data_IF_053092103520
#
_entry.id   IF_053092103520
#
_cell.length_a   1.000
_cell.length_b   1.000
_cell.length_c   1.000
_cell.angle_alpha   90.00
_cell.angle_beta   90.00
_cell.angle_gamma   90.00
#
_symmetry.space_group_name_H-M   'P 1'
#
loop_
_entity.id
_entity.type
_entity.pdbx_description
1 polymer ?
#
# COMPACT_ATOMS: atom_id res chain seq x y z
N UNK A 1 9.75 -24.41 26.41
CA UNK A 1 9.33 -23.15 26.21
C UNK A 1 10.72 -21.92 26.78
N UNK A 2 10.84 -21.83 25.58
CA UNK A 2 12.27 -21.00 25.58
C UNK A 2 12.48 -19.66 25.98
N UNK A 3 12.59 -19.48 26.39
CA UNK A 3 12.98 -18.16 27.56
C UNK A 3 13.00 -16.95 26.30
N UNK A 4 12.35 -16.30 25.63
CA UNK A 4 12.57 -15.38 24.72
C UNK A 4 12.62 -13.79 24.99
N UNK A 5 13.75 -13.68 26.21
CA UNK A 5 13.91 -12.89 26.85
C UNK A 5 14.78 -11.87 26.10
N UNK A 6 14.78 -10.88 25.21
CA UNK A 6 15.17 -9.70 24.62
C UNK A 6 16.19 -9.23 24.97
N UNK A 7 17.36 -8.63 24.72
CA UNK A 7 17.99 -7.35 25.86
C UNK A 7 17.17 -6.37 25.86
N UNK A 8 16.82 -5.90 26.96
CA UNK A 8 16.66 -4.82 27.47
C UNK A 8 16.11 -3.37 26.48
N UNK A 9 16.67 -3.20 25.88
CA UNK A 9 16.47 -1.70 24.53
C UNK A 9 16.09 -2.47 23.25
N UNK A 10 15.37 -3.51 23.37
CA UNK A 10 15.07 -4.10 21.91
C UNK A 10 13.66 -3.92 22.30
N UNK A 11 12.57 -3.58 21.42
CA UNK A 11 11.40 -2.78 21.33
C UNK A 11 11.00 -3.21 20.18
N UNK A 12 11.57 -3.76 19.02
CA UNK A 12 11.09 -4.49 17.63
C UNK A 12 11.26 -5.22 17.28
N UNK A 13 10.85 -5.99 16.25
CA UNK A 13 11.05 -7.21 15.77
C UNK A 13 10.40 -7.45 14.50
N UNK A 14 11.37 -7.65 13.56
CA UNK A 14 11.32 -7.55 12.13
C UNK A 14 11.65 -9.30 11.24
N UNK A 15 11.16 -9.11 10.50
CA UNK A 15 10.97 -10.43 9.64
C UNK A 15 11.58 -10.21 8.20
N UNK A 16 12.86 -10.98 7.97
CA UNK A 16 13.56 -11.18 6.25
C UNK A 16 12.98 -12.22 5.96
N UNK A 17 11.95 -11.64 4.96
CA UNK A 17 11.21 -12.99 4.13
C UNK A 17 12.42 -12.94 2.80
N UNK A 18 12.72 -14.27 2.16
CA UNK A 18 13.63 -14.05 1.00
C UNK A 18 13.14 -15.49 0.37
N UNK A 19 12.50 -14.71 -0.91
CA UNK A 19 11.79 -15.48 -1.96
C UNK A 19 12.64 -15.35 -3.25
N UNK A 20 12.81 -16.08 -3.97
CA UNK A 20 13.42 -16.19 -5.38
C UNK A 20 14.40 -15.05 -5.35
N UNK A 21 15.59 -15.20 -4.61
CA UNK A 21 16.33 -14.70 -3.88
C UNK A 21 16.59 -12.93 -4.08
N UNK A 22 15.00 -12.50 -3.77
CA UNK A 22 14.76 -11.30 -3.21
C UNK A 22 14.73 -11.54 -2.02
N UNK A 23 14.16 -10.18 -1.13
CA UNK A 23 13.80 -9.75 -0.22
C UNK A 23 12.64 -8.82 0.01
N UNK A 24 11.21 -9.55 0.55
CA UNK A 24 10.13 -8.55 0.76
C UNK A 24 10.33 -7.41 1.46
N UNK A 25 10.00 -6.14 0.95
CA UNK A 25 10.30 -4.90 1.61
C UNK A 25 8.12 -4.37 1.21
N UNK A 26 8.47 -3.52 2.50
CA UNK A 26 6.99 -2.95 2.49
C UNK A 26 7.20 -1.31 2.34
N UNK A 27 6.84 -0.83 1.43
CA UNK A 27 6.90 0.52 1.10
C UNK A 27 6.20 1.94 2.16
N UNK A 28 6.29 2.15 3.08
CA UNK A 28 5.26 3.07 4.15
C UNK A 28 5.39 4.26 4.13
N UNK A 29 4.36 5.05 4.33
CA UNK A 29 3.27 5.90 4.12
C UNK A 29 4.03 6.92 4.48
N UNK A 30 4.04 7.13 5.85
CA UNK A 30 4.30 8.04 6.88
C UNK A 30 5.69 8.88 6.05
N UNK A 31 6.91 8.02 5.77
CA UNK A 31 8.47 8.16 5.60
C UNK A 31 8.61 8.07 4.47
N UNK A 32 7.87 7.50 3.39
CA UNK A 32 8.18 7.24 2.33
C UNK A 32 9.39 6.63 1.92
N UNK A 33 9.42 5.87 2.68
CA UNK A 33 11.19 5.02 2.39
C UNK A 33 10.47 2.95 2.50
N UNK A 34 11.61 2.27 2.14
CA UNK A 34 11.25 0.92 2.26
C UNK A 34 11.90 0.29 3.55
N UNK A 35 11.08 -0.35 4.17
CA UNK A 35 11.37 -1.31 5.38
C UNK A 35 11.47 -2.99 5.18
N UNK A 36 12.18 -3.88 6.19
CA UNK A 36 11.42 -4.44 6.25
C UNK A 36 10.00 -5.04 7.14
N UNK A 37 9.51 -5.57 6.61
CA UNK A 37 8.11 -6.18 7.11
C UNK A 37 8.45 -6.17 8.68
N UNK A 38 7.76 -5.67 9.66
CA UNK A 38 7.92 -5.27 11.13
C UNK A 38 7.57 -4.42 11.87
N UNK A 39 7.61 -4.43 13.19
CA UNK A 39 7.54 -3.22 14.17
C UNK A 39 7.74 -3.68 15.75
N UNK A 40 6.66 -2.61 16.48
CA UNK A 40 6.90 -3.03 17.68
C UNK A 40 6.54 -3.86 18.65
N UNK A 41 7.11 -4.73 19.41
CA UNK A 41 6.50 -5.63 20.17
C UNK A 41 5.33 -5.08 21.54
N UNK A 42 4.50 -5.63 21.55
CA UNK A 42 3.17 -5.28 22.51
C UNK A 42 3.12 -5.97 23.73
N UNK A 43 2.99 -5.21 24.44
CA UNK A 43 3.04 -5.93 26.32
C UNK A 43 2.08 -7.31 25.97
N UNK A 44 3.14 -8.66 26.49
CA UNK A 44 2.62 -9.93 26.43
C UNK A 44 2.49 -10.76 25.37
N UNK A 45 3.17 -10.15 24.11
CA UNK A 45 3.59 -10.51 23.27
C UNK A 45 4.95 -11.15 23.03
N UNK A 46 5.45 -12.08 22.56
CA UNK A 46 6.63 -12.81 22.61
C UNK A 46 6.99 -12.03 20.62
N UNK A 47 8.65 -11.44 20.79
CA UNK A 47 9.02 -10.97 19.50
C UNK A 47 8.52 -11.86 18.38
N UNK A 48 8.82 -12.92 18.74
CA UNK A 48 8.64 -13.64 17.34
C UNK A 48 7.62 -13.71 16.98
N UNK A 49 6.35 -14.02 18.15
CA UNK A 49 5.11 -13.32 17.34
C UNK A 49 4.48 -11.93 17.04
N UNK A 50 5.00 -10.92 17.38
CA UNK A 50 5.36 -9.84 16.33
C UNK A 50 5.58 -9.38 15.40
N UNK A 51 7.29 -10.39 14.86
CA UNK A 51 7.19 -10.02 13.63
C UNK A 51 6.47 -11.32 12.49
N UNK A 52 5.67 -11.97 13.25
CA UNK A 52 4.74 -12.90 12.63
C UNK A 52 3.62 -11.94 12.37
N UNK A 53 2.75 -10.83 13.23
CA UNK A 53 1.93 -10.33 13.26
C UNK A 53 2.10 -9.29 11.91
N UNK A 54 3.19 -8.51 12.07
CA UNK A 54 3.07 -7.19 11.71
C UNK A 54 3.84 -7.67 10.32
N UNK A 55 4.11 -9.02 9.53
CA UNK A 55 4.03 -9.16 8.43
C UNK A 55 3.43 -9.59 7.50
N UNK A 56 1.96 -10.58 8.73
CA UNK A 56 0.97 -10.52 7.98
C UNK A 56 0.00 -8.93 7.81
N UNK A 57 -0.10 -8.05 8.65
CA UNK A 57 -0.74 -6.93 8.71
C UNK A 57 -0.03 -5.91 7.65
N UNK A 58 1.18 -6.11 7.17
CA UNK A 58 1.92 -4.99 6.83
C UNK A 58 1.97 -5.43 5.08
N UNK A 59 2.65 -7.02 4.97
CA UNK A 59 2.85 -7.84 3.84
C UNK A 59 1.96 -8.99 3.50
N UNK A 60 0.84 -9.20 3.98
CA UNK A 60 -0.26 -10.04 3.79
C UNK A 60 0.24 -11.59 3.67
N UNK A 61 1.37 -11.76 4.37
CA UNK A 61 2.26 -13.11 4.65
C UNK A 61 2.14 -13.26 5.52
N UNK A 62 1.02 -14.61 5.82
CA UNK A 62 1.25 -15.78 6.89
C UNK A 62 2.68 -16.50 7.01
N UNK A 63 3.68 -16.31 7.89
CA UNK A 63 4.76 -16.94 7.96
C UNK A 63 5.36 -17.48 9.60
N UNK A 64 6.07 -18.28 9.11
CA UNK A 64 6.39 -19.10 10.52
C UNK A 64 8.19 -18.45 10.52
N UNK A 65 8.14 -17.95 11.85
CA UNK A 65 9.24 -17.85 12.38
C UNK A 65 10.74 -18.46 13.03
N UNK A 66 11.67 -18.20 12.07
CA UNK A 66 12.64 -19.51 12.22
C UNK A 66 13.48 -18.97 13.40
N UNK A 67 14.98 -18.90 13.07
CA UNK A 67 15.85 -18.78 13.80
C UNK A 67 16.05 -16.80 13.92
N UNK A 68 16.76 -16.82 14.67
CA UNK A 68 17.15 -15.01 14.75
C UNK A 68 18.50 -14.98 14.02
N UNK A 69 18.01 -14.28 12.95
CA UNK A 69 19.78 -13.33 12.03
C UNK A 69 20.38 -12.89 12.89
N UNK A 70 20.39 -11.84 13.46
CA UNK A 70 20.50 -10.52 13.94
C UNK A 70 19.86 -9.68 15.03
N UNK A 71 20.72 -8.64 15.05
CA UNK A 71 19.66 -7.20 15.91
C UNK A 71 20.38 -6.28 15.53
N UNK A 72 19.33 -5.11 15.06
CA UNK A 72 19.59 -3.64 15.11
C UNK A 72 19.82 -3.42 16.47
N UNK A 73 20.16 -2.07 16.81
CA UNK A 73 19.94 -1.19 18.17
C UNK A 73 18.49 -1.34 19.20
N UNK A 74 17.37 -1.23 18.34
CA UNK A 74 16.39 -1.91 18.42
C UNK A 74 15.46 -2.87 18.23
N UNK A 75 15.69 -3.70 17.33
CA UNK A 75 14.79 -4.73 16.79
C UNK A 75 15.24 -5.91 16.75
N UNK A 76 14.68 -7.22 17.12
CA UNK A 76 15.22 -8.35 16.75
C UNK A 76 15.20 -8.68 15.19
N UNK A 77 15.67 -9.28 14.53
CA UNK A 77 15.59 -9.98 13.29
C UNK A 77 15.28 -11.38 13.14
N UNK A 78 14.40 -11.75 12.50
CA UNK A 78 13.78 -13.21 12.50
C UNK A 78 14.39 -13.73 10.78
N UNK A 79 14.69 -15.36 10.38
CA UNK A 79 14.45 -16.12 9.09
C UNK A 79 13.01 -15.95 9.21
N UNK A 80 12.40 -15.33 8.46
CA UNK A 80 10.52 -15.42 8.43
C UNK A 80 10.30 -16.39 6.80
N UNK A 81 9.98 -17.31 6.87
CA UNK A 81 9.25 -18.54 5.95
C UNK A 81 7.68 -18.02 5.63
N UNK A 82 7.01 -18.10 4.65
CA UNK A 82 6.12 -18.13 4.34
C UNK A 82 4.94 -19.11 4.35
N UNK A 83 3.95 -19.19 5.10
CA UNK A 83 3.68 -20.48 5.19
C UNK A 83 2.58 -21.03 4.31
N UNK A 84 2.31 -20.01 3.07
CA UNK A 84 1.92 -20.26 1.75
C UNK A 84 2.42 -19.91 0.36
N UNK A 85 2.13 -19.58 -0.68
CA UNK A 85 2.87 -19.51 -1.85
C UNK A 85 3.32 -18.02 -2.00
N UNK A 86 4.48 -17.46 -2.16
CA UNK A 86 4.14 -15.79 -2.24
C UNK A 86 4.05 -15.48 -3.86
N UNK A 87 2.96 -15.03 -3.65
CA UNK A 87 2.64 -14.84 -5.14
C UNK A 87 2.62 -12.95 -5.22
N UNK A 88 3.32 -12.88 -6.50
CA UNK A 88 4.37 -11.44 -6.74
C UNK A 88 3.27 -11.01 -8.42
N UNK A 89 3.51 -9.81 -8.52
CA UNK A 89 3.21 -9.41 -10.10
C UNK A 89 4.27 -9.49 -10.86
N UNK A 90 4.42 -10.42 -12.05
CA UNK A 90 5.33 -9.92 -12.81
C UNK A 90 6.19 -8.90 -13.12
N UNK A 91 5.12 -7.54 -13.28
CA UNK A 91 5.55 -6.53 -13.77
C UNK A 91 6.29 -5.81 -12.78
N UNK A 92 7.51 -5.39 -13.13
CA UNK A 92 8.18 -4.09 -12.02
C UNK A 92 7.72 -3.33 -12.14
N UNK A 93 7.70 -2.49 -11.08
CA UNK A 93 7.55 -1.04 -10.50
C UNK A 93 8.61 -0.08 -10.96
N UNK A 94 8.48 1.24 -10.60
CA UNK A 94 9.99 2.10 -10.89
C UNK A 94 10.91 2.23 -10.61
N UNK A 95 10.87 1.30 -9.02
CA UNK A 95 12.67 0.74 -8.84
C UNK A 95 12.59 -0.69 -8.92
N UNK A 96 12.18 -1.35 -9.70
CA UNK A 96 12.74 -2.80 -10.55
C UNK A 96 11.95 -3.69 -9.54
N UNK A 97 11.53 -3.48 -8.28
CA UNK A 97 10.62 -4.01 -7.42
C UNK A 97 9.72 -5.28 -8.03
N UNK A 98 8.40 -6.46 -7.80
CA UNK A 98 8.46 -7.22 -8.38
C UNK A 98 6.69 -7.07 -7.00
N UNK A 99 5.51 -6.27 -7.18
CA UNK A 99 4.70 -5.91 -6.24
C UNK A 99 3.87 -7.63 -5.75
N UNK A 100 3.86 -6.97 -4.49
CA UNK A 100 2.98 -8.65 -3.96
C UNK A 100 1.62 -7.96 -3.89
N UNK A 101 0.85 -8.45 -4.07
CA UNK A 101 -0.88 -8.39 -4.12
C UNK A 101 -1.35 -8.76 -2.56
N UNK A 102 -1.02 -7.09 -2.05
CA UNK A 102 -1.05 -7.23 -0.19
C UNK A 102 -2.78 -6.69 -0.14
N UNK A 103 -3.68 -5.94 -1.00
CA UNK A 103 -4.41 -5.11 -0.71
C UNK A 103 -6.13 -5.74 0.43
N UNK A 104 -5.65 -7.22 0.87
CA UNK A 104 -6.28 -7.53 1.83
C UNK A 104 -5.45 -7.59 3.13
N UNK A 105 -4.31 -7.06 3.50
CA UNK A 105 -3.38 -7.24 4.16
C UNK A 105 -3.96 -6.00 5.63
N UNK A 106 -4.16 -5.69 6.55
CA UNK A 106 -4.58 -4.82 7.61
C UNK A 106 -3.96 -3.43 7.51
N UNK A 107 -3.24 -3.40 7.19
CA UNK A 107 -2.35 -1.95 7.10
C UNK A 107 -1.91 -1.59 5.72
N UNK A 108 -2.53 -2.10 4.92
CA UNK A 108 -2.51 -1.72 3.49
C UNK A 108 -3.62 -0.17 3.00
N UNK A 109 -2.94 0.40 2.78
CA UNK A 109 -3.14 2.32 2.49
C UNK A 109 -3.27 2.87 4.20
N UNK A 110 -2.82 2.25 4.86
CA UNK A 110 -2.48 2.81 6.32
C UNK A 110 -1.29 3.14 6.74
N UNK A 111 -0.47 2.14 7.12
CA UNK A 111 0.61 2.23 7.12
C UNK A 111 1.42 2.28 6.06
N UNK A 112 1.35 1.33 5.49
CA UNK A 112 2.30 0.64 3.79
C UNK A 112 1.66 0.70 2.87
N UNK A 113 1.73 1.37 1.60
CA UNK A 113 1.52 1.55 0.41
C UNK A 113 1.44 0.30 -0.42
N UNK A 114 2.46 -0.05 -0.53
CA UNK A 114 2.89 -1.76 -1.23
C UNK A 114 4.10 -2.37 -0.37
N UNK A 115 3.71 -3.55 -0.96
CA UNK A 115 4.88 -4.78 -0.24
C UNK A 115 5.64 -5.30 -2.03
N UNK A 116 7.02 -5.37 -2.04
CA UNK A 116 7.74 -6.19 -3.05
C UNK A 116 8.95 -7.13 -2.45
N UNK A 117 9.00 -7.86 -3.50
CA UNK A 117 10.12 -8.36 -3.78
C UNK A 117 11.17 -7.64 -4.86
N UNK A 118 12.06 -7.43 -4.31
CA UNK A 118 13.37 -6.84 -4.38
C UNK A 118 14.89 -7.09 -4.80
N UNK A 119 15.49 -7.08 -5.94
CA UNK A 119 17.00 -7.86 -5.05
C UNK A 119 17.50 -6.59 -4.19
N UNK A 120 18.16 -7.10 -3.10
CA UNK A 120 19.15 -6.32 -2.24
C UNK A 120 20.20 -5.51 -2.87
N UNK A 121 20.72 -6.08 -3.86
CA UNK A 121 21.72 -4.88 -4.66
C UNK A 121 21.07 -3.52 -5.34
N UNK A 122 19.91 -3.65 -5.61
CA UNK A 122 18.83 -2.76 -6.60
C UNK A 122 18.02 -1.59 -5.66
N UNK A 123 18.59 -1.68 -4.35
CA UNK A 123 17.97 -0.77 -3.46
C UNK A 123 19.14 0.25 -3.21
N UNK A 124 19.24 1.21 -3.38
CA UNK A 124 20.24 1.90 -2.42
C UNK A 124 19.81 2.31 -0.81
N UNK A 125 20.80 2.12 -0.37
CA UNK A 125 20.81 2.46 0.83
C UNK A 125 19.83 3.75 1.19
N UNK A 126 20.20 4.98 0.57
CA UNK A 126 19.33 5.96 1.44
C UNK A 126 17.40 5.79 1.38
N UNK A 127 17.08 4.92 0.50
CA UNK A 127 15.73 4.78 0.16
C UNK A 127 15.23 3.44 1.08
N UNK A 128 16.30 3.23 2.02
CA UNK A 128 16.09 2.16 3.19
C UNK A 128 15.83 3.11 4.53
N UNK A 129 14.76 3.07 5.42
CA UNK A 129 14.46 3.77 6.77
C UNK A 129 15.26 3.84 7.52
N UNK A 130 16.50 3.07 7.54
CA UNK A 130 17.70 3.06 8.49
C UNK A 130 18.56 2.68 7.66
N UNK A 131 19.27 3.90 6.62
CA UNK A 131 20.37 3.63 5.66
C UNK A 131 22.09 2.61 5.79
N UNK A 132 22.03 3.50 7.38
CA UNK A 132 22.96 2.65 8.46
C UNK A 132 23.03 1.39 8.25
N UNK A 133 21.95 0.67 8.46
CA UNK A 133 21.65 -0.60 8.79
C UNK A 133 21.39 -1.67 7.44
N UNK A 134 21.37 -0.82 6.12
CA UNK A 134 21.35 -1.65 4.95
C UNK A 134 22.69 -2.44 4.27
N UNK A 135 23.34 -2.15 5.07
CA UNK A 135 24.68 -3.24 4.64
C UNK A 135 24.82 -4.23 5.66
N UNK A 136 24.23 -4.25 6.87
CA UNK A 136 24.01 -5.57 7.58
C UNK A 136 22.59 -6.77 7.17
N UNK A 137 21.44 -5.51 7.13
CA UNK A 137 20.39 -6.56 6.04
C UNK A 137 20.50 -7.32 5.13
N UNK A 138 21.35 -6.90 4.38
CA UNK A 138 22.26 -7.64 2.72
C UNK A 138 22.94 -8.91 3.30
N UNK A 139 23.44 -8.99 4.49
CA UNK A 139 24.51 -10.20 5.05
C UNK A 139 23.55 -10.74 5.42
N UNK A 140 22.33 -10.28 6.31
CA UNK A 140 21.55 -11.42 7.20
C UNK A 140 20.54 -12.12 6.41
N UNK A 141 20.21 -11.08 4.89
CA UNK A 141 19.44 -12.10 3.61
C UNK A 141 19.98 -13.16 3.44
N UNK A 142 21.67 -13.19 3.27
CA UNK A 142 21.78 -13.93 2.94
C UNK A 142 22.25 -15.56 3.74
N UNK A 143 21.83 -15.32 5.11
CA UNK A 143 21.62 -16.04 5.85
C UNK A 143 20.00 -16.94 5.86
N UNK A 144 19.26 -16.09 5.40
CA UNK A 144 17.41 -16.04 5.74
C UNK A 144 17.42 -17.37 4.09
N UNK A 145 16.37 -18.32 4.71
CA UNK A 145 15.71 -19.29 4.04
C UNK A 145 15.20 -18.99 2.79
N UNK A 146 15.29 -19.61 1.63
CA UNK A 146 15.30 -19.55 0.16
C UNK A 146 13.79 -19.97 0.23
N UNK A 147 12.61 -19.29 -0.33
CA UNK A 147 11.81 -19.77 -0.79
C UNK A 147 11.10 -19.55 -2.29
N UNK A 148 10.44 -20.05 -3.31
CA UNK A 148 9.73 -20.07 -4.52
C UNK A 148 8.91 -19.07 -4.68
N UNK A 149 8.36 -17.88 -5.62
CA UNK A 149 7.59 -17.46 -5.78
C UNK A 149 6.49 -17.20 -7.05
N UNK A 150 5.54 -17.76 -7.11
CA UNK A 150 4.43 -17.53 -8.37
C UNK A 150 4.16 -16.00 -8.57
N UNK A 151 4.62 -16.18 -9.87
CA UNK A 151 4.54 -14.88 -10.83
C UNK A 151 3.52 -14.72 -11.47
N UNK A 152 2.52 -14.13 -11.50
CA UNK A 152 1.61 -13.82 -12.15
C UNK A 152 1.00 -12.39 -13.26
N UNK A 153 0.16 -12.10 -14.21
CA UNK A 153 0.38 -11.34 -14.73
C UNK A 153 -0.64 -10.01 -14.16
N UNK A 154 -1.40 -10.81 -13.50
CA UNK A 154 -2.67 -10.05 -12.93
C UNK A 154 -3.60 -11.22 -12.25
N UNK A 155 -4.77 -10.37 -11.18
CA UNK A 155 -5.37 -11.04 -10.19
C UNK A 155 -6.88 -10.85 -10.39
N UNK A 156 -7.78 -9.79 -11.51
CA UNK A 156 -8.74 -9.72 -11.76
C UNK A 156 -9.90 -10.60 -11.25
N UNK A 157 -9.36 -12.10 -11.32
CA UNK A 157 -10.20 -12.92 -10.83
C UNK A 157 -10.62 -13.44 -9.78
N UNK A 158 -9.65 -12.98 -8.60
CA UNK A 158 -9.47 -12.65 -6.86
C UNK A 158 -10.32 -11.51 -6.84
N UNK A 159 -10.75 -10.61 -7.69
CA UNK A 159 -11.84 -9.50 -7.17
C UNK A 159 -13.21 -9.70 -7.35
N UNK A 160 -14.21 -9.20 -6.58
CA UNK A 160 -15.28 -9.53 -6.67
C UNK A 160 -15.86 -9.45 -7.79
N UNK A 161 -17.22 -9.94 -8.09
CA UNK A 161 -17.90 -10.20 -9.72
C UNK A 161 -18.34 -8.31 -10.37
N UNK A 162 -18.40 -7.31 -9.22
CA UNK A 162 -19.08 -6.37 -9.74
C UNK A 162 -17.58 -5.47 -10.22
N UNK A 163 -16.54 -5.63 -9.49
CA UNK A 163 -15.79 -4.94 -9.54
C UNK A 163 -14.99 -5.32 -11.12
N UNK A 164 -15.04 -7.53 -11.02
CA UNK A 164 -14.21 -8.00 -12.27
C UNK A 164 -14.79 -6.84 -13.72
N UNK A 165 -16.36 -6.44 -13.82
CA UNK A 165 -16.65 -5.92 -14.68
C UNK A 165 -16.57 -4.34 -14.36
N UNK A 166 -16.10 -3.79 -13.69
CA UNK A 166 -15.64 -2.31 -13.16
C UNK A 166 -14.27 -1.96 -13.94
N UNK A 167 -13.37 -3.28 -13.66
CA UNK A 167 -12.11 -3.18 -14.36
C UNK A 167 -11.91 -3.29 -15.72
N UNK A 168 -12.97 -3.96 -16.21
CA UNK A 168 -12.70 -3.97 -17.83
C UNK A 168 -13.47 -2.48 -18.33
N UNK A 169 -13.98 -1.92 -17.67
CA UNK A 169 -15.11 -0.80 -18.04
C UNK A 169 -13.29 0.11 -17.72
N UNK A 170 -12.46 0.38 -16.82
CA UNK A 170 -11.78 1.45 -16.33
C UNK A 170 -10.56 1.04 -17.94
N UNK A 171 -10.29 -0.44 -17.87
CA UNK A 171 -9.07 -0.66 -18.97
C UNK A 171 -9.38 0.09 -20.21
N UNK A 172 -10.81 -0.40 -20.71
CA UNK A 172 -11.47 0.50 -21.81
C UNK A 172 -11.15 1.58 -22.41
N UNK A 173 -11.61 2.21 -20.91
CA UNK A 173 -11.25 4.11 -20.83
C UNK A 173 -10.04 4.10 -21.00
N UNK A 174 -9.21 3.81 -20.25
CA UNK A 174 -7.60 3.51 -20.32
C UNK A 174 -7.35 3.67 -21.85
N UNK A 175 -7.47 2.70 -22.31
CA UNK A 175 -6.73 2.12 -24.17
C UNK A 175 -7.99 3.63 -24.75
N UNK A 176 -9.01 4.01 -24.38
CA UNK A 176 -9.36 5.43 -25.09
C UNK A 176 -9.21 6.13 -24.54
N UNK A 177 -7.85 6.47 -23.87
CA UNK A 177 -7.01 7.74 -23.49
C UNK A 177 -5.97 7.56 -24.23
N UNK A 178 -5.17 6.35 -23.74
CA UNK A 178 -3.74 6.60 -24.51
C UNK A 178 -3.78 6.32 -26.01
N UNK A 179 -5.35 6.80 -26.83
CA UNK A 179 -5.26 6.60 -28.02
C UNK A 179 -5.65 8.36 -28.37
N UNK A 180 -5.68 9.11 -27.83
CA UNK A 180 -7.00 10.12 -28.44
C UNK A 180 -5.33 11.06 -28.37
N UNK A 181 -5.35 12.00 -28.96
CA UNK A 181 -4.24 13.10 -29.44
C UNK A 181 -3.92 13.88 -27.97
N UNK A 182 -2.58 14.20 -28.14
CA UNK A 182 -2.04 14.93 -26.42
C UNK A 182 -2.63 15.97 -26.16
N UNK A 183 -3.69 16.78 -27.15
CA UNK A 183 -4.65 18.38 -27.26
C UNK A 183 -5.49 17.77 -25.38
N UNK A 184 -5.63 16.88 -25.91
CA UNK A 184 -6.81 16.38 -24.19
C UNK A 184 -6.13 16.18 -23.19
N UNK A 185 -5.02 15.42 -22.94
CA UNK A 185 -4.45 14.82 -21.67
C UNK A 185 -3.99 15.99 -20.90
N UNK A 186 -4.08 17.60 -21.47
CA UNK A 186 -3.94 18.72 -20.39
C UNK A 186 -5.21 19.09 -19.75
N UNK A 187 -6.26 18.92 -20.57
CA UNK A 187 -7.13 19.68 -19.85
C UNK A 187 -8.10 18.73 -18.78
N UNK A 188 -8.13 17.35 -18.93
CA UNK A 188 -8.14 16.21 -17.69
C UNK A 188 -7.07 16.81 -16.62
N UNK A 189 -5.97 17.15 -16.53
CA UNK A 189 -5.12 17.77 -15.16
C UNK A 189 -6.20 19.31 -15.06
N UNK A 190 -6.89 19.47 -15.30
CA UNK A 190 -8.01 21.28 -14.65
C UNK A 190 -9.00 20.79 -13.70
N UNK A 191 -9.39 19.32 -14.10
CA UNK A 191 -10.71 18.87 -12.90
C UNK A 191 -10.13 18.26 -12.18
N UNK A 192 -9.45 17.47 -12.29
CA UNK A 192 -8.38 17.09 -10.79
C UNK A 192 -8.75 18.43 -9.81
N UNK A 193 -8.39 19.85 -10.12
CA UNK A 193 -8.34 21.06 -9.57
C UNK A 193 -9.40 21.43 -8.75
N UNK A 194 -10.19 21.17 -9.64
CA UNK A 194 -11.65 21.51 -9.11
C UNK A 194 -12.42 20.42 -7.99
N UNK A 195 -11.71 19.50 -7.94
CA UNK A 195 -11.92 17.99 -7.19
C UNK A 195 -11.49 18.31 -6.30
N UNK A 196 -10.92 19.38 -5.38
CA UNK A 196 -10.02 19.62 -4.06
C UNK A 196 -11.11 20.65 -3.57
N UNK A 197 -10.54 20.49 -1.85
CA UNK A 197 -11.58 20.84 -1.18
C UNK A 197 -11.67 22.14 -0.89
N UNK A 198 -10.13 22.70 -0.89
CA UNK A 198 -10.63 24.39 -1.31
C UNK A 198 -11.03 24.91 -2.72
N UNK A 199 -11.47 24.20 -3.54
CA UNK A 199 -12.57 24.99 -4.48
C UNK A 199 -13.85 25.23 -4.26
N UNK A 200 -14.32 24.61 -2.84
CA UNK A 200 -15.40 24.81 -2.64
C UNK A 200 -15.31 25.92 -1.66
N UNK A 201 -14.28 26.29 -1.04
CA UNK A 201 -14.03 27.76 -1.03
C UNK A 201 -14.46 28.93 -1.04
N UNK A 202 -13.94 29.16 -2.68
CA UNK A 202 -14.12 29.79 -4.04
C UNK A 202 -15.58 29.86 -4.42
N UNK A 203 -15.77 28.69 -4.48
CA UNK A 203 -17.58 28.12 -5.00
C UNK A 203 -18.47 28.49 -4.54
N UNK A 204 -18.59 28.30 -3.09
CA UNK A 204 -19.57 28.81 -1.99
C UNK A 204 -20.35 30.31 -1.47
N UNK A 205 -18.90 31.35 -1.69
CA UNK A 205 -19.39 32.65 -1.83
C UNK A 205 -19.84 33.02 -3.10
N UNK A 206 -19.46 32.55 -4.66
CA UNK A 206 -19.61 32.63 -5.45
C UNK A 206 -20.98 32.51 -5.82
N UNK A 207 -21.96 31.27 -5.27
CA UNK A 207 -22.66 30.32 -5.00
C UNK A 207 -24.07 31.48 -4.57
N UNK A 208 -23.39 31.81 -3.22
CA UNK A 208 -23.95 33.15 -2.62
C UNK A 208 -24.20 34.31 -2.57
N UNK A 209 -23.37 34.67 -3.72
CA UNK A 209 -23.29 36.05 -4.50
C UNK A 209 -24.68 36.15 -5.82
N UNK A 210 -24.45 34.82 -6.34
CA UNK A 210 -25.36 34.77 -7.57
C UNK A 210 -26.81 34.31 -6.98
N UNK A 211 -26.99 33.16 -6.26
CA UNK A 211 -28.30 32.82 -5.84
C UNK A 211 -28.94 32.88 -4.41
N UNK A 212 -27.86 33.43 -4.09
CA UNK A 212 -28.55 33.96 -2.43
C UNK A 212 -28.08 33.17 -1.63
N UNK A 213 -27.86 33.84 0.29
CA UNK A 213 -27.25 33.21 1.34
C UNK A 213 -27.78 31.81 1.31
N UNK A 214 -29.58 31.76 1.50
CA UNK A 214 -30.57 30.79 1.94
C UNK A 214 -29.95 29.46 0.83
N UNK A 215 -29.55 29.62 -0.76
CA UNK A 215 -29.35 28.52 -1.76
C UNK A 215 -27.77 28.29 -1.26
N UNK A 216 -27.23 28.87 -0.58
CA UNK A 216 -25.38 29.04 -0.73
C UNK A 216 -25.34 28.10 0.50
N UNK A 217 -26.12 28.16 1.61
CA UNK A 217 -26.26 27.04 3.00
C UNK A 217 -26.33 25.76 2.19
N UNK A 218 -27.96 26.06 1.91
CA UNK A 218 -28.54 23.86 1.28
C UNK A 218 -27.71 23.59 0.53
N UNK A 219 -26.66 24.10 -0.25
CA UNK A 219 -25.94 23.49 -1.39
C UNK A 219 -24.51 22.91 -0.37
N UNK A 220 -24.00 23.95 0.61
CA UNK A 220 -22.86 23.13 1.25
C UNK A 220 -23.56 22.61 2.33
N UNK A 221 -24.62 22.42 3.06
CA UNK A 221 -25.23 21.44 3.59
C UNK A 221 -25.16 19.98 2.96
N UNK A 222 -25.63 20.13 1.88
CA UNK A 222 -25.86 18.78 0.84
C UNK A 222 -24.00 18.50 0.64
N UNK A 223 -23.23 19.33 0.34
CA UNK A 223 -21.54 18.93 -0.04
C UNK A 223 -21.05 18.19 0.94
N UNK A 224 -20.84 18.76 2.19
CA UNK A 224 -21.18 18.01 3.41
C UNK A 224 -21.72 16.83 3.76
N UNK A 225 -23.01 16.74 3.84
CA UNK A 225 -23.82 16.05 4.04
C UNK A 225 -22.64 14.58 3.09
N UNK A 226 -23.00 14.61 1.79
CA UNK A 226 -22.70 13.64 1.10
C UNK A 226 -21.02 13.51 1.16
N UNK A 227 -19.88 14.16 1.23
CA UNK A 227 -19.14 13.92 1.69
C UNK A 227 -18.71 13.30 2.82
N UNK A 228 -19.81 13.32 4.14
CA UNK A 228 -19.93 12.36 5.13
C UNK A 228 -19.97 11.15 4.89
N UNK A 229 -20.92 11.11 4.31
CA UNK A 229 -21.91 9.75 3.78
C UNK A 229 -20.95 8.98 2.81
N UNK A 230 -20.46 9.33 1.72
CA UNK A 230 -19.35 9.26 1.39
C UNK A 230 -17.84 8.08 2.16
N UNK A 231 -17.38 9.18 2.93
CA UNK A 231 -16.13 8.77 3.87
C UNK A 231 -16.60 7.83 4.83
N UNK A 232 -18.02 7.82 5.16
CA UNK A 232 -18.15 6.33 6.05
C UNK A 232 -18.50 5.45 5.36
N UNK A 233 -19.15 5.39 3.66
CA UNK A 233 -19.07 3.94 2.82
C UNK A 233 -17.58 4.03 2.51
N UNK A 234 -16.82 4.34 2.17
CA UNK A 234 -15.52 4.10 1.68
C UNK A 234 -14.52 3.30 2.70
N UNK A 235 -14.98 4.04 3.73
CA UNK A 235 -14.35 2.75 5.31
C UNK A 235 -15.28 1.60 5.38
N UNK A 236 -16.80 1.24 4.83
CA UNK A 236 -17.17 0.22 5.36
C UNK A 236 -17.44 -0.58 3.58
N UNK A 237 -17.11 -0.14 2.53
CA UNK A 237 -16.62 -0.65 1.34
C UNK A 237 -15.28 -1.42 1.08
N UNK A 238 -14.20 -0.54 1.56
CA UNK A 238 -13.07 -1.01 1.16
C UNK A 238 -12.67 -1.78 -0.13
N UNK A 239 -13.20 -1.29 -1.08
CA UNK A 239 -12.57 -2.10 -2.51
C UNK A 239 -11.13 -1.50 -2.77
N UNK A 240 -10.37 -2.09 -3.33
CA UNK A 240 -9.05 -1.50 -3.48
C UNK A 240 -8.66 -0.75 -4.78
N UNK A 241 -7.97 -0.13 -4.98
CA UNK A 241 -7.80 0.39 -6.14
C UNK A 241 -7.52 -0.39 -7.51
N UNK A 242 -8.42 -0.80 -9.00
CA UNK A 242 -8.20 -1.20 -9.79
C UNK A 242 -6.90 -1.86 -10.07
N UNK A 243 -5.53 -0.57 -9.65
CA UNK A 243 -4.37 -0.95 -9.95
C UNK A 243 -3.48 -2.42 -9.07
N UNK A 244 -4.91 -2.42 -7.68
CA UNK A 244 -4.19 -3.66 -6.65
C UNK A 244 -4.29 -5.06 -7.60
N UNK A 245 -5.15 -5.09 -8.65
CA UNK A 245 -5.88 -6.64 -9.22
C UNK A 245 -4.54 -6.58 -10.57
N UNK A 246 -4.56 -5.30 -11.15
CA UNK A 246 -3.99 -4.97 -12.47
C UNK A 246 -2.68 -3.92 -12.43
N UNK A 247 -1.74 -4.51 -12.40
CA UNK A 247 -0.63 -3.46 -11.77
C UNK A 247 -0.24 -2.61 -13.00
N UNK A 248 -0.87 -2.74 -14.42
CA UNK A 248 -0.82 -1.50 -15.31
C UNK A 248 -1.52 -0.91 -15.47
N UNK A 249 -2.65 -0.77 -14.85
CA UNK A 249 -3.64 0.59 -14.34
C UNK A 249 -2.98 1.82 -13.53
N UNK A 250 -1.65 1.22 -12.88
CA UNK A 250 -0.89 2.56 -12.31
C UNK A 250 -0.33 3.72 -12.94
N UNK A 251 -1.25 4.54 -12.67
CA UNK A 251 -1.05 5.76 -13.88
C UNK A 251 -0.34 7.22 -12.70
N UNK A 252 -0.84 7.15 -11.64
CA UNK A 252 0.04 7.61 -10.64
C UNK A 252 -0.67 7.12 -9.40
N UNK A 253 1.24 7.36 -8.57
CA UNK A 253 1.23 6.67 -7.33
C UNK A 253 0.47 6.86 -6.07
N UNK A 254 -0.01 6.15 -5.84
CA UNK A 254 -1.53 6.15 -4.91
C UNK A 254 -2.10 4.49 -4.46
N UNK A 255 -2.43 4.38 -3.00
CA UNK A 255 -2.75 3.18 -2.54
C UNK A 255 -3.98 3.39 -1.91
N UNK A 256 -3.79 1.95 -1.32
CA UNK A 256 -5.85 1.82 -0.33
C UNK A 256 -6.43 1.94 -0.97
N UNK A 257 -8.08 2.38 -0.76
CA UNK A 257 -8.89 1.72 -1.24
C UNK A 257 -9.58 3.33 -2.35
N UNK A 258 -10.77 2.99 -3.27
CA UNK A 258 -11.55 3.96 -4.32
C UNK A 258 -12.42 4.22 -4.32
N UNK A 259 -13.49 3.08 -3.56
CA UNK A 259 -14.74 3.25 -3.65
C UNK A 259 -15.45 3.51 -2.38
N UNK A 260 -16.20 4.45 -2.31
CA UNK A 260 -16.87 5.16 -3.23
C UNK A 260 -15.62 6.00 -3.64
N UNK A 261 -15.92 6.58 -4.62
CA UNK A 261 -15.31 8.20 -5.30
C UNK A 261 -15.61 9.10 -4.70
N UNK A 262 -14.96 9.95 -3.79
CA UNK A 262 -15.38 11.14 -3.47
C UNK A 262 -15.75 12.60 -4.31
N UNK A 263 -14.89 12.22 -5.90
CA UNK A 263 -15.26 13.46 -6.72
C UNK A 263 -15.82 12.72 -7.59
N UNK A 264 -16.67 11.56 -7.89
CA UNK A 264 -17.95 11.24 -8.64
C UNK A 264 -18.95 11.49 -6.93
N UNK A 265 -19.27 11.58 -6.07
CA UNK A 265 -20.27 11.93 -5.19
C UNK A 265 -20.20 13.39 -5.34
N UNK A 266 -19.53 14.20 -5.49
CA UNK A 266 -19.60 15.62 -5.53
C UNK A 266 -19.77 16.48 -6.69
N UNK A 267 -19.53 15.46 -7.97
CA UNK A 267 -19.43 16.08 -9.16
C UNK A 267 -20.33 14.95 -10.03
#
# INVERSE_FOLDING_TARGET
MANNTLPDHIAGALCVVRADNQIVLVDELITGQLSLPGGTVVAGESPAIAAQRETWEEAGLSVTVGDVLGYTDSAVIYDCISDSEVISYQARNEIGGFELPIWFAPHYGVEVSRAMLLPPTALPANQYRYPEQWSEINELFLLATNQPVTYVTELVGAAPKVHQVELGWVVSLQNMFDNLPSIFSNTVLLTDLLAKPWAFIVILPLIAWHFGRNFALKFGFTLISVTLLTLIAHQGFGFPRPHAYLPTLKLVMSSGYSFPSLLAALW
#
